data_IF_477788790575
#
_entry.id   IF_477788790575
#
_cell.length_a   1.000
_cell.length_b   1.000
_cell.length_c   1.000
_cell.angle_alpha   90.00
_cell.angle_beta   90.00
_cell.angle_gamma   90.00
#
_symmetry.space_group_name_H-M   'P 1'
#
loop_
_entity.id
_entity.type
_entity.pdbx_description
1 polymer ?
#
# COMPACT_ATOMS: atom_id res chain seq x y z
N UNK A 1 32.01 3.52 1.02
CA UNK A 1 32.18 4.36 -0.33
C UNK A 1 30.52 4.05 -1.37
N UNK A 2 29.56 3.10 -1.15
CA UNK A 2 27.94 3.18 -1.75
C UNK A 2 27.19 3.01 -0.38
N UNK A 3 26.98 4.51 -0.54
CA UNK A 3 25.97 5.31 0.72
C UNK A 3 24.72 5.11 0.70
N UNK A 4 24.24 4.96 -0.94
CA UNK A 4 22.99 4.97 -1.37
C UNK A 4 22.50 3.67 -1.92
N UNK A 5 23.43 2.59 -2.03
CA UNK A 5 23.07 1.02 -2.29
C UNK A 5 22.20 0.41 -1.54
N UNK A 6 22.14 0.24 -0.25
CA UNK A 6 21.63 -0.20 0.85
C UNK A 6 20.16 1.07 1.53
N UNK A 7 18.90 0.73 1.66
CA UNK A 7 17.95 0.78 2.45
C UNK A 7 18.13 0.98 3.77
N UNK A 8 18.90 1.18 4.46
CA UNK A 8 19.19 0.79 5.90
C UNK A 8 18.96 1.93 6.54
N UNK A 9 18.80 3.49 6.27
CA UNK A 9 18.24 4.70 6.54
C UNK A 9 16.60 4.83 6.36
N UNK A 10 15.96 3.05 6.25
CA UNK A 10 14.35 3.91 5.82
C UNK A 10 14.23 4.31 4.43
N UNK A 11 14.87 4.69 3.48
CA UNK A 11 14.85 5.45 2.06
C UNK A 11 14.80 4.28 1.56
N UNK A 12 13.37 4.52 0.69
CA UNK A 12 13.07 3.40 -0.79
C UNK A 12 13.98 3.75 -1.49
N UNK A 13 14.43 2.91 -2.63
CA UNK A 13 14.75 3.31 -4.17
C UNK A 13 13.80 4.00 -4.89
N UNK A 14 14.01 4.67 -6.13
CA UNK A 14 13.24 4.73 -6.94
C UNK A 14 14.13 5.12 -8.00
N UNK A 15 13.04 4.07 -9.76
CA UNK A 15 13.53 4.23 -10.49
C UNK A 15 12.43 4.74 -11.41
N UNK A 16 12.47 5.94 -12.29
CA UNK A 16 11.52 6.44 -13.26
C UNK A 16 11.56 5.98 -14.20
N UNK A 17 10.63 4.45 -13.80
CA UNK A 17 9.57 3.46 -15.10
C UNK A 17 8.30 3.70 -14.78
N UNK A 18 7.39 4.31 -15.48
CA UNK A 18 5.78 3.99 -15.80
C UNK A 18 5.70 2.76 -16.39
N UNK A 19 4.54 1.89 -15.52
CA UNK A 19 4.14 0.54 -16.13
C UNK A 19 2.40 0.99 -16.58
N UNK A 20 2.28 0.31 -17.78
CA UNK A 20 1.15 0.33 -18.23
C UNK A 20 0.16 -1.10 -17.81
N UNK A 21 -0.96 -1.17 -16.67
CA UNK A 21 -1.62 -2.14 -16.89
C UNK A 21 -2.37 -2.31 -18.10
N UNK A 22 -2.45 -3.61 -18.76
CA UNK A 22 -3.36 -3.77 -19.71
C UNK A 22 -4.19 -4.79 -19.15
N UNK A 23 -5.73 -3.82 -18.98
CA UNK A 23 -6.87 -5.14 -18.99
C UNK A 23 -7.59 -5.82 -19.97
N UNK A 24 -8.33 -6.98 -19.61
CA UNK A 24 -9.18 -8.16 -20.39
C UNK A 24 -10.21 -6.89 -21.16
N UNK A 25 -10.64 -7.39 -22.58
CA UNK A 25 -11.66 -6.28 -23.50
C UNK A 25 -13.03 -6.65 -22.04
N UNK A 26 -13.90 -5.83 -21.85
CA UNK A 26 -14.68 -5.60 -21.23
C UNK A 26 -14.67 -5.83 -19.74
N UNK A 27 -13.72 -5.27 -19.36
CA UNK A 27 -13.19 -5.39 -17.77
C UNK A 27 -14.30 -3.86 -17.71
N UNK A 28 -15.14 -4.44 -16.32
CA UNK A 28 -15.48 -3.49 -15.40
C UNK A 28 -14.98 -3.04 -14.14
N UNK A 29 -15.11 -2.35 -13.50
CA UNK A 29 -14.26 -1.62 -12.92
C UNK A 29 -15.44 -2.08 -11.36
N UNK A 30 -14.94 -2.57 -10.45
CA UNK A 30 -15.27 -3.37 -8.73
C UNK A 30 -14.96 -2.20 -7.50
N UNK A 31 -15.89 -2.22 -6.97
CA UNK A 31 -15.32 -1.39 -5.77
C UNK A 31 -16.22 -2.09 -4.81
N UNK A 32 -15.22 -2.71 -3.71
CA UNK A 32 -15.57 -3.56 -2.24
C UNK A 32 -15.56 -2.47 -1.45
N UNK A 33 -16.07 -2.54 -0.41
CA UNK A 33 -16.30 -1.61 0.43
C UNK A 33 -15.31 -2.04 1.47
N UNK A 34 -14.29 -1.72 1.96
CA UNK A 34 -13.36 -2.06 3.35
C UNK A 34 -14.34 -3.21 4.55
N UNK A 35 -13.10 -4.17 4.80
CA UNK A 35 -13.23 -5.01 5.79
C UNK A 35 -13.81 -4.17 7.43
N UNK A 36 -14.24 -5.01 8.47
CA UNK A 36 -14.78 -4.66 9.80
C UNK A 36 -13.39 -5.09 9.96
N UNK A 37 -12.49 -3.97 10.97
CA UNK A 37 -11.58 -3.80 11.71
C UNK A 37 -11.67 -3.40 13.35
N UNK A 38 -11.09 -4.50 14.02
CA UNK A 38 -11.04 -3.74 15.60
C UNK A 38 -10.26 -2.32 15.59
N UNK A 39 -10.42 -1.52 16.78
CA UNK A 39 -9.81 -0.31 16.95
C UNK A 39 -8.01 -0.72 17.05
N UNK A 40 -7.57 -1.82 17.50
CA UNK A 40 -6.20 -1.97 17.62
C UNK A 40 -6.08 -2.22 15.96
N UNK A 41 -6.46 -3.27 15.29
CA UNK A 41 -6.62 -3.28 13.63
C UNK A 41 -6.18 -2.37 12.86
N UNK A 42 -7.30 -1.63 12.71
CA UNK A 42 -7.42 0.22 12.23
C UNK A 42 -6.49 1.03 12.70
N UNK A 43 -5.77 0.63 13.97
CA UNK A 43 -4.42 1.87 14.36
C UNK A 43 -3.12 1.35 13.72
N UNK A 44 -3.40 -0.14 13.17
CA UNK A 44 -2.15 -0.55 12.24
C UNK A 44 -2.01 -0.03 10.76
N UNK A 45 -3.32 -0.32 10.52
CA UNK A 45 -3.81 0.14 8.47
C UNK A 45 -3.36 1.49 8.61
N UNK A 46 -3.93 2.73 9.82
CA UNK A 46 -3.49 4.13 9.47
C UNK A 46 -2.32 3.83 9.88
N UNK A 47 -1.46 3.68 10.62
CA UNK A 47 0.07 4.19 10.37
C UNK A 47 0.81 3.74 9.42
N UNK A 48 0.49 2.44 8.60
CA UNK A 48 1.26 2.28 7.35
C UNK A 48 0.62 2.98 6.53
N UNK A 49 -0.35 3.60 6.29
CA UNK A 49 -1.35 4.66 5.45
C UNK A 49 -0.12 5.53 5.43
N UNK A 50 -0.08 6.15 6.72
CA UNK A 50 0.76 7.37 7.23
C UNK A 50 2.18 7.39 6.64
N UNK A 51 2.94 6.54 7.33
CA UNK A 51 4.19 5.45 6.60
C UNK A 51 4.78 5.85 4.72
N UNK A 52 3.28 5.50 4.46
CA UNK A 52 3.65 5.35 2.65
C UNK A 52 2.57 6.14 2.09
N UNK A 53 2.52 6.98 2.38
CA UNK A 53 1.94 7.83 2.05
C UNK A 53 3.37 9.52 2.27
N UNK A 54 3.70 9.32 3.44
CA UNK A 54 5.13 10.04 3.84
C UNK A 54 6.49 9.74 2.92
N UNK A 55 6.27 8.24 2.50
CA UNK A 55 7.29 7.73 1.19
C UNK A 55 7.14 7.92 -0.11
N UNK A 56 5.84 8.35 -0.58
CA UNK A 56 5.56 8.48 -1.99
C UNK A 56 5.19 7.38 -2.42
N UNK A 57 4.79 6.11 -2.24
CA UNK A 57 4.61 4.91 -2.45
C UNK A 57 2.99 5.11 -2.87
N UNK A 58 2.07 5.47 -1.95
CA UNK A 58 0.95 5.45 -1.89
C UNK A 58 0.53 7.18 -2.38
N UNK A 59 -0.74 7.56 -2.59
CA UNK A 59 -1.20 8.74 -2.74
C UNK A 59 -3.27 8.77 -2.69
N UNK A 60 -3.35 9.84 -2.37
CA UNK A 60 -5.31 9.98 -2.13
C UNK A 60 -5.41 10.06 -3.63
N UNK A 61 -6.58 8.90 -4.01
CA UNK A 61 -7.16 8.95 -5.03
C UNK A 61 -8.78 9.27 -5.20
N UNK A 62 -9.28 9.11 -6.13
CA UNK A 62 -10.90 9.37 -6.64
C UNK A 62 -11.31 7.86 -7.79
N UNK A 63 -11.00 6.95 -7.12
CA UNK A 63 -10.97 5.46 -8.40
C UNK A 63 -12.51 4.59 -7.90
N UNK A 64 -12.49 4.50 -9.18
CA UNK A 64 -13.93 3.86 -9.49
C UNK A 64 -13.69 2.33 -8.92
N UNK A 65 -12.63 2.46 -8.85
CA UNK A 65 -11.90 0.48 -8.50
C UNK A 65 -11.52 0.63 -6.96
N UNK A 66 -12.58 -0.60 -6.19
CA UNK A 66 -11.53 -0.56 -4.32
C UNK A 66 -11.88 -2.14 -4.04
N UNK A 67 -10.51 -2.25 -3.37
CA UNK A 67 -10.34 -3.54 -2.80
C UNK A 67 -10.07 -3.38 -1.13
N UNK A 68 -10.70 -4.27 -0.73
CA UNK A 68 -10.65 -4.20 1.01
C UNK A 68 -9.19 -4.98 1.57
N UNK A 69 -8.83 -4.15 2.62
CA UNK A 69 -7.60 -4.25 3.23
C UNK A 69 -7.92 -4.67 4.53
N UNK A 70 -6.73 -5.83 4.51
CA UNK A 70 -6.92 -6.43 6.03
C UNK A 70 -5.43 -6.58 6.65
N UNK A 71 -5.83 -7.34 8.24
CA UNK A 71 -4.21 -7.47 8.55
C UNK A 71 -3.69 -8.95 8.65
N UNK A 72 -3.09 -9.44 8.26
CA UNK A 72 -2.30 -10.47 8.59
C UNK A 72 -1.28 -10.56 9.83
N UNK A 73 -0.90 -11.91 10.16
CA UNK A 73 0.21 -11.64 11.64
C UNK A 73 1.23 -12.79 11.11
N UNK A 74 2.37 -12.48 11.10
CA UNK A 74 4.02 -12.81 10.96
C UNK A 74 4.55 -12.70 12.15
N UNK A 75 5.03 -13.86 13.32
CA UNK A 75 5.62 -13.62 14.39
C UNK A 75 5.11 -13.33 15.23
N UNK A 76 4.12 -13.09 15.33
CA UNK A 76 3.01 -12.33 16.29
C UNK A 76 3.11 -10.54 15.54
N UNK A 77 3.30 -10.29 14.82
CA UNK A 77 3.18 -8.34 14.63
C UNK A 77 2.67 -8.65 13.81
N UNK A 78 1.55 -7.63 13.38
CA UNK A 78 0.67 -7.43 12.74
C UNK A 78 1.24 -6.73 11.21
N UNK A 79 0.70 -6.86 10.36
CA UNK A 79 1.16 -6.10 9.29
C UNK A 79 0.00 -6.30 7.94
N UNK A 80 -0.35 -5.07 7.52
CA UNK A 80 -0.85 -4.55 6.41
C UNK A 80 -0.24 -4.84 5.08
#
# INVERSE_FOLDING_TARGET
>A
KHKLAFGVDGRLGNYPAQVEIRLKPGTQPVSLPPFPASPAKREVIDKQMDSWIQLGVIEPSKSPWAAPVFITYRNGKPRM
#
